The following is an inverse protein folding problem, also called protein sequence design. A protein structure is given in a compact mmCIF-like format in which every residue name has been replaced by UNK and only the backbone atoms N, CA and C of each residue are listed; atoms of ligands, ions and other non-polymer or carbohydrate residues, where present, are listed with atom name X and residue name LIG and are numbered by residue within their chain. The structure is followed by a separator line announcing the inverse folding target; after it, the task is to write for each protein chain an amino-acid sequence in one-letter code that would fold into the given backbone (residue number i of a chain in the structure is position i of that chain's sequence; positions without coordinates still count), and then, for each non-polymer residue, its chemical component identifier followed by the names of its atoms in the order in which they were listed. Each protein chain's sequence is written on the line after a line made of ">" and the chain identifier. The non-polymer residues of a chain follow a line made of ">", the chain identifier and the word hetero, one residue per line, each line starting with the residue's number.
data_IF_908568763401
#
_entry.id   IF_908568763401
#
_cell.length_a   1.000
_cell.length_b   1.000
_cell.length_c   1.000
_cell.angle_alpha   90.00
_cell.angle_beta   90.00
_cell.angle_gamma   90.00
#
_symmetry.space_group_name_H-M   'P 1'
#
loop_
_entity.id
_entity.type
_entity.pdbx_description
1 polymer ?
#
# COMPACT_ATOMS: atom_id res chain seq x y z
N UNK A 1 -22.12 -9.73 26.90
CA UNK A 1 -20.40 -10.62 27.13
C UNK A 1 -19.92 -11.60 25.35
N UNK A 2 -19.09 -10.57 24.78
CA UNK A 2 -18.20 -11.36 23.67
C UNK A 2 -16.80 -10.21 24.10
N UNK A 3 -16.15 -10.72 24.99
CA UNK A 3 -14.72 -11.05 24.94
C UNK A 3 -13.87 -11.69 24.13
N UNK A 4 -14.21 -10.69 22.77
CA UNK A 4 -12.94 -10.73 21.38
C UNK A 4 -11.65 -10.81 22.15
N UNK A 5 -10.94 -11.48 22.05
CA UNK A 5 -9.65 -12.12 22.52
C UNK A 5 -8.65 -10.96 21.64
N UNK A 6 -9.18 -10.19 21.97
CA UNK A 6 -7.90 -8.82 21.40
C UNK A 6 -6.36 -9.65 21.81
N UNK A 7 -5.58 -10.25 20.93
CA UNK A 7 -4.40 -10.90 21.41
C UNK A 7 -3.38 -9.74 21.10
N UNK A 8 -3.35 -9.41 22.89
CA UNK A 8 -1.47 -8.55 22.62
C UNK A 8 -0.63 -8.80 21.78
N UNK A 9 -0.16 -7.66 20.35
CA UNK A 9 0.79 -8.22 20.00
C UNK A 9 2.03 -8.21 20.39
N UNK A 10 2.74 -9.38 20.04
CA UNK A 10 4.49 -9.87 20.67
C UNK A 10 5.39 -8.55 20.35
N UNK A 11 5.86 -8.19 21.19
CA UNK A 11 6.85 -7.49 21.23
C UNK A 11 8.53 -7.64 20.21
N UNK A 12 8.11 -7.02 19.68
CA UNK A 12 9.40 -7.58 18.54
C UNK A 12 10.92 -7.63 19.19
N UNK A 13 11.47 -8.38 18.63
CA UNK A 13 13.18 -8.41 19.13
C UNK A 13 13.36 -7.22 18.57
N UNK A 14 15.16 -6.71 19.78
CA UNK A 14 15.77 -5.84 18.35
C UNK A 14 16.15 -6.07 16.86
N UNK A 15 16.36 -7.30 16.79
CA UNK A 15 17.10 -7.85 15.64
C UNK A 15 15.67 -7.66 14.41
N UNK A 16 14.71 -8.14 15.08
CA UNK A 16 13.45 -7.98 13.89
C UNK A 16 12.91 -6.43 13.89
N UNK A 17 13.15 -5.65 14.57
CA UNK A 17 12.63 -4.24 14.14
C UNK A 17 14.22 -3.87 13.81
N UNK A 18 15.46 -4.10 13.49
CA UNK A 18 16.41 -3.68 12.91
C UNK A 18 15.83 -4.54 11.08
N UNK A 19 15.99 -5.50 11.16
CA UNK A 19 15.12 -6.13 9.66
C UNK A 19 13.88 -5.39 8.69
N UNK A 20 13.03 -5.36 9.78
CA UNK A 20 11.76 -4.34 9.25
C UNK A 20 12.44 -2.92 8.90
N UNK A 21 13.47 -2.25 9.64
CA UNK A 21 13.57 -1.18 9.62
C UNK A 21 14.36 -0.85 7.96
N UNK A 22 15.25 -1.84 7.97
CA UNK A 22 16.26 -1.64 6.83
C UNK A 22 15.57 -2.47 5.48
N UNK A 23 14.60 -3.02 5.94
CA UNK A 23 13.67 -3.55 4.67
C UNK A 23 12.95 -2.40 3.66
N UNK A 24 12.26 -1.72 5.32
CA UNK A 24 11.60 -0.61 4.31
C UNK A 24 12.82 0.88 3.87
N UNK A 25 13.63 0.85 4.66
CA UNK A 25 14.85 1.44 4.43
C UNK A 25 15.27 1.62 2.89
N UNK A 26 14.88 0.35 2.70
CA UNK A 26 16.03 0.34 1.32
C UNK A 26 14.41 0.52 0.62
N UNK A 27 13.31 0.10 0.84
CA UNK A 27 11.88 0.76 -0.39
C UNK A 27 11.82 1.92 -0.19
N UNK A 28 11.97 2.48 1.12
CA UNK A 28 12.40 4.32 0.51
C UNK A 28 12.88 4.81 -0.43
N UNK A 29 14.33 4.50 -0.41
CA UNK A 29 15.29 4.36 -0.88
C UNK A 29 15.09 4.34 -2.53
N UNK A 30 14.17 2.84 -2.87
CA UNK A 30 14.14 3.35 -4.08
C UNK A 30 12.51 3.46 -4.44
N UNK A 31 11.83 3.80 -3.56
CA UNK A 31 10.73 4.78 -3.62
C UNK A 31 10.96 6.32 -4.57
N UNK A 32 11.97 6.83 -3.38
CA UNK A 32 12.71 8.26 -3.67
C UNK A 32 13.00 8.09 -5.16
N UNK A 33 13.74 7.13 -5.37
CA UNK A 33 14.20 7.31 -6.98
C UNK A 33 13.19 6.84 -8.30
N UNK A 34 12.08 5.73 -7.45
CA UNK A 34 10.83 5.82 -8.34
C UNK A 34 10.42 6.86 -8.72
N UNK A 35 10.00 8.16 -7.47
CA UNK A 35 9.18 9.37 -7.78
C UNK A 35 9.28 9.81 -9.10
N UNK A 36 10.98 10.56 -9.52
CA UNK A 36 10.58 11.66 -10.46
C UNK A 36 10.57 10.67 -11.81
N UNK A 37 11.29 9.27 -11.27
CA UNK A 37 10.88 8.40 -13.01
C UNK A 37 9.39 8.13 -13.65
N UNK A 38 8.75 8.20 -12.28
CA UNK A 38 6.88 7.79 -12.68
C UNK A 38 6.70 9.63 -13.34
N UNK A 39 6.97 10.45 -12.45
CA UNK A 39 6.24 11.68 -12.78
C UNK A 39 7.02 12.16 -13.86
N UNK A 40 7.76 11.95 -14.46
CA UNK A 40 8.76 12.29 -15.24
C UNK A 40 8.21 11.94 -17.40
N UNK A 41 8.24 10.38 -16.92
CA UNK A 41 7.14 9.26 -18.01
C UNK A 41 5.56 9.75 -17.94
N UNK A 42 5.19 10.06 -16.71
CA UNK A 42 3.98 10.84 -17.00
C UNK A 42 3.77 12.09 -17.63
N UNK A 43 4.60 13.22 -17.61
CA UNK A 43 4.44 14.25 -18.19
C UNK A 43 5.44 14.17 -19.58
N UNK A 44 5.63 13.44 -19.79
CA UNK A 44 6.51 13.40 -21.43
C UNK A 44 4.96 12.62 -22.52
N UNK A 45 4.06 12.02 -21.90
CA UNK A 45 2.73 11.41 -22.47
C UNK A 45 1.84 12.47 -22.22
N UNK A 46 2.14 13.66 -21.57
CA UNK A 46 1.18 14.93 -21.78
C UNK A 46 -0.47 14.27 -21.24
N UNK A 47 -0.53 13.53 -20.33
CA UNK A 47 -1.64 13.18 -20.06
C UNK A 47 -1.92 13.90 -18.46
N UNK A 48 -2.75 14.85 -17.77
CA UNK A 48 -2.48 15.41 -16.62
C UNK A 48 -3.10 13.97 -15.66
N UNK A 49 -4.19 13.44 -16.21
CA UNK A 49 -4.89 12.45 -15.63
C UNK A 49 -3.53 11.65 -14.83
N UNK A 50 -2.99 10.95 -15.64
CA UNK A 50 -2.16 10.08 -15.41
C UNK A 50 -0.83 10.61 -14.69
N UNK A 51 -0.53 11.82 -15.14
CA UNK A 51 0.63 12.67 -14.24
C UNK A 51 -0.18 13.13 -12.76
N UNK A 52 -1.45 12.85 -12.42
CA UNK A 52 -1.61 13.38 -11.25
C UNK A 52 -1.56 11.60 -10.38
N UNK A 53 -1.94 10.66 -11.05
CA UNK A 53 -1.81 9.50 -10.80
C UNK A 53 -0.67 9.00 -10.42
N UNK A 54 0.23 8.82 -11.42
CA UNK A 54 1.57 8.59 -11.17
C UNK A 54 2.17 9.73 -9.57
N UNK A 55 2.25 10.60 -9.60
CA UNK A 55 2.65 11.34 -8.69
C UNK A 55 1.80 10.92 -6.95
N UNK A 56 0.52 11.02 -7.37
CA UNK A 56 0.00 10.67 -6.16
C UNK A 56 0.29 8.79 -5.52
N UNK A 57 0.37 7.80 -6.56
CA UNK A 57 0.99 6.79 -6.38
C UNK A 57 2.76 7.19 -5.91
N UNK A 58 3.03 7.67 -6.14
CA UNK A 58 4.70 7.72 -6.15
C UNK A 58 4.87 8.35 -4.34
N UNK A 59 4.02 9.67 -4.17
CA UNK A 59 3.78 9.79 -2.92
C UNK A 59 3.48 9.01 -1.75
N UNK A 60 2.76 8.35 -1.89
CA UNK A 60 1.91 7.27 -1.12
C UNK A 60 2.90 5.77 -0.75
N UNK A 61 4.16 5.37 -1.60
CA UNK A 61 4.94 4.95 -1.72
C UNK A 61 6.02 5.72 -0.58
N UNK A 62 6.33 6.64 -0.79
CA UNK A 62 7.34 7.58 -0.23
C UNK A 62 6.50 7.21 1.25
N UNK A 63 5.27 7.84 1.61
CA UNK A 63 5.03 8.15 3.06
C UNK A 63 4.65 6.72 3.75
N UNK A 64 4.17 5.62 2.81
CA UNK A 64 4.56 4.31 3.70
C UNK A 64 5.77 4.10 4.19
N UNK A 65 7.05 3.87 3.10
CA UNK A 65 8.41 3.41 3.78
C UNK A 65 8.91 4.39 4.58
N UNK A 66 8.60 5.55 4.49
CA UNK A 66 8.91 6.56 5.89
C UNK A 66 8.64 6.17 6.79
N UNK A 67 6.97 5.98 7.25
CA UNK A 67 6.69 5.70 8.18
C UNK A 67 6.65 4.53 8.69
N UNK A 68 7.16 3.47 8.06
CA UNK A 68 7.47 1.85 8.57
C UNK A 68 8.54 2.24 8.82
N UNK A 69 10.02 2.59 8.42
CA UNK A 69 11.06 2.76 8.90
C UNK A 69 11.20 3.71 10.02
N UNK A 70 10.50 4.76 10.31
CA UNK A 70 10.45 5.23 11.37
C UNK A 70 9.92 4.68 12.90
N UNK A 71 9.11 4.13 12.25
CA UNK A 71 8.27 3.24 13.22
C UNK A 71 9.50 2.09 14.00
N UNK A 72 10.03 1.39 12.97
CA UNK A 72 10.80 0.23 13.32
C UNK A 72 12.26 0.98 13.44
N UNK A 73 12.70 1.92 12.99
CA UNK A 73 13.84 2.42 13.48
C UNK A 73 13.78 3.21 15.61
N UNK A 74 12.50 3.35 15.40
CA UNK A 74 12.38 4.18 17.09
C UNK A 74 12.59 3.70 18.24
N UNK A 75 13.25 3.42 19.54
CA UNK A 75 12.81 3.17 20.35
C UNK A 75 11.65 3.15 21.12
N UNK A 76 11.02 2.42 21.97
CA UNK A 76 9.85 2.21 22.60
C UNK A 76 9.52 4.07 23.83
N UNK A 77 8.97 4.82 22.60
CA UNK A 77 8.74 6.46 23.02
C UNK A 77 7.19 6.36 22.54
N UNK A 78 7.08 7.95 22.54
CA UNK A 78 5.92 8.52 22.73
C UNK A 78 5.53 8.93 20.69
N UNK A 79 6.87 9.36 20.02
CA UNK A 79 6.91 8.97 18.99
C UNK A 79 7.28 7.61 17.95
N UNK A 80 7.26 6.69 18.29
CA UNK A 80 7.05 5.33 17.71
C UNK A 80 5.77 4.88 17.91
N UNK A 81 4.73 5.55 18.82
CA UNK A 81 3.84 5.19 18.79
C UNK A 81 2.63 6.27 17.59
N UNK A 82 3.38 7.30 17.11
CA UNK A 82 2.93 8.19 16.40
C UNK A 82 2.90 7.28 15.12
N UNK A 83 4.45 7.27 15.32
CA UNK A 83 4.76 6.21 13.49
C UNK A 83 4.15 5.04 12.99
N UNK A 84 3.61 4.23 13.96
CA UNK A 84 2.80 3.03 14.10
C UNK A 84 1.71 3.50 13.41
N UNK A 85 1.46 4.65 14.45
CA UNK A 85 -0.44 5.02 13.53
C UNK A 85 0.02 5.25 11.82
N UNK A 86 1.06 5.68 11.57
CA UNK A 86 1.10 6.44 10.85
C UNK A 86 1.50 5.60 9.46
N UNK A 87 2.31 4.32 9.77
CA UNK A 87 2.74 3.06 9.02
C UNK A 87 1.23 2.48 8.54
N UNK A 88 0.24 2.28 9.89
CA UNK A 88 -0.88 1.08 9.21
C UNK A 88 -1.39 2.38 8.75
N UNK A 89 -1.93 3.43 8.90
CA UNK A 89 -2.91 4.16 7.91
C UNK A 89 -2.18 4.67 6.46
N UNK A 90 -0.94 4.89 6.14
CA UNK A 90 -0.35 4.26 4.84
C UNK A 90 -0.83 3.73 3.98
N UNK A 91 -0.78 2.57 4.89
CA UNK A 91 -1.32 1.04 4.15
C UNK A 91 -2.87 1.76 3.09
N UNK A 92 -3.46 2.16 3.82
CA UNK A 92 -4.92 2.70 3.12
C UNK A 92 -4.36 3.34 1.98
N UNK A 93 -3.59 4.72 1.81
CA UNK A 93 -3.36 5.42 1.14
C UNK A 93 -2.13 5.26 0.17
N UNK A 94 -1.56 3.81 0.53
CA UNK A 94 -0.78 3.36 -1.11
C UNK A 94 -1.46 2.37 -1.28
N UNK A 95 -2.53 1.79 -1.21
CA UNK A 95 -3.64 0.60 -1.73
C UNK A 95 -4.58 1.95 -2.53
N UNK A 96 -5.29 2.92 -2.24
CA UNK A 96 -5.84 4.12 -3.12
C UNK A 96 -4.64 4.81 -3.99
N UNK A 97 -3.32 5.26 -3.78
CA UNK A 97 -2.50 5.59 -4.30
C UNK A 97 -2.32 4.60 -5.51
N UNK A 98 -2.07 3.85 -5.51
CA UNK A 98 -2.09 2.71 -6.66
C UNK A 98 -3.10 2.52 -7.29
N UNK A 99 -4.45 2.58 -7.20
CA UNK A 99 -5.55 2.79 -8.34
C UNK A 99 -5.59 4.08 -9.04
N UNK A 100 -4.80 5.25 -8.46
CA UNK A 100 -4.92 6.30 -8.55
C UNK A 100 -4.96 6.45 -10.69
N UNK A 101 -3.49 6.46 -10.74
CA UNK A 101 -2.83 6.19 -12.03
C UNK A 101 -4.05 5.53 -13.40
N UNK A 102 -4.29 4.19 -13.24
CA UNK A 102 -5.42 3.64 -13.22
C UNK A 102 -6.64 4.27 -13.68
N UNK A 103 -6.80 4.49 -12.77
CA UNK A 103 -8.79 5.53 -12.71
C UNK A 103 -8.86 6.56 -13.41
N UNK A 104 -7.59 7.73 -13.22
CA UNK A 104 -7.09 8.96 -13.46
C UNK A 104 -7.06 8.28 -15.07
N UNK A 105 -6.16 7.96 -15.37
CA UNK A 105 -5.07 7.80 -16.75
C UNK A 105 -5.95 6.92 -17.90
N UNK A 106 -6.09 5.45 -17.34
CA UNK A 106 -6.26 4.10 -18.00
C UNK A 106 -8.39 4.12 -18.58
N UNK A 107 -8.88 4.23 -17.13
CA UNK A 107 -10.12 3.86 -17.12
C UNK A 107 -10.73 4.77 -17.39
N UNK A 108 -10.71 5.78 -17.10
CA UNK A 108 -11.06 6.97 -17.07
C UNK A 108 -13.06 7.10 -17.61
N UNK A 109 -13.70 8.16 -17.20
CA UNK A 109 -15.30 8.47 -17.18
C UNK A 109 -15.82 7.62 -16.12
N UNK A 110 -16.78 7.07 -16.16
CA UNK A 110 -17.99 6.62 -15.21
C UNK A 110 -16.85 5.76 -14.40
N UNK A 111 -16.41 4.29 -15.07
CA UNK A 111 -15.65 3.52 -13.97
C UNK A 111 -14.72 4.00 -13.66
N UNK A 112 -13.75 4.78 -14.11
CA UNK A 112 -12.94 5.28 -13.31
C UNK A 112 -12.83 6.23 -12.17
N UNK A 113 -13.67 7.18 -12.63
CA UNK A 113 -14.55 7.91 -11.20
C UNK A 113 -15.07 6.96 -9.74
N UNK A 114 -15.61 6.11 -10.35
CA UNK A 114 -16.33 5.09 -9.25
C UNK A 114 -15.54 4.41 -8.76
N UNK A 115 -14.39 3.69 -9.47
CA UNK A 115 -13.38 3.06 -8.61
C UNK A 115 -12.40 4.23 -7.61
N UNK A 116 -12.11 4.98 -8.53
CA UNK A 116 -11.48 6.19 -7.60
C UNK A 116 -12.27 6.83 -6.00
N UNK A 117 -13.43 6.90 -6.30
CA UNK A 117 -14.07 7.50 -5.64
C UNK A 117 -14.68 6.26 -3.86
N UNK A 118 -14.45 5.41 -4.79
CA UNK A 118 -14.90 4.18 -3.52
C UNK A 118 -13.72 3.95 -2.91
N UNK A 119 -12.43 4.00 -3.40
CA UNK A 119 -11.13 3.80 -2.91
C UNK A 119 -10.40 4.90 -1.83
N UNK A 120 -11.14 5.91 -2.64
CA UNK A 120 -10.13 6.99 -1.28
C UNK A 120 -11.24 6.82 -0.67
N UNK A 121 -12.51 6.66 -0.30
CA UNK A 121 -13.79 7.15 0.72
C UNK A 121 -12.90 6.23 1.77
N UNK A 122 -12.81 4.69 1.24
CA UNK A 122 -12.17 4.04 2.29
C UNK A 122 -11.16 4.15 2.89
N UNK A 123 -10.54 4.51 2.09
CA UNK A 123 -8.74 4.88 2.42
C UNK A 123 -8.67 6.26 3.70
N UNK A 124 -9.51 7.35 3.25
CA UNK A 124 -9.75 8.20 4.32
C UNK A 124 -10.48 7.75 5.44
N UNK A 125 -11.76 6.92 5.29
CA UNK A 125 -12.25 6.16 6.61
C UNK A 125 -11.22 5.21 7.24
N UNK A 126 -10.60 4.59 6.61
CA UNK A 126 -9.52 3.65 7.24
C UNK A 126 -8.37 4.34 7.99
N UNK A 127 -8.02 5.17 7.41
CA UNK A 127 -6.95 6.44 7.74
C UNK A 127 -7.32 6.96 9.25
N UNK A 128 -8.68 7.59 9.43
CA UNK A 128 -9.56 8.26 10.40
C UNK A 128 -9.71 7.08 11.70
N UNK A 129 -10.05 6.00 11.48
CA UNK A 129 -10.60 4.81 11.76
C UNK A 129 -9.04 4.63 12.64
N UNK A 130 -7.66 4.38 11.91
CA UNK A 130 -6.55 4.13 12.57
C UNK A 130 -6.06 5.62 13.85
N UNK A 131 -6.10 6.64 13.14
CA UNK A 131 -6.30 7.63 13.89
C UNK A 131 -6.88 7.83 15.19
N UNK A 132 -8.09 7.49 15.32
CA UNK A 132 -8.64 7.60 16.37
C UNK A 132 -9.04 6.84 17.10
N UNK A 133 -8.83 4.96 16.95
CA UNK A 133 -8.56 3.44 17.05
C UNK A 133 -7.30 3.41 17.31
N UNK A 134 -6.22 4.01 16.79
CA UNK A 134 -4.74 3.68 17.20
C UNK A 134 -4.84 2.06 16.19
N UNK A 135 -3.57 1.20 16.76
CA UNK A 135 -3.58 -0.08 15.79
C UNK A 135 -4.74 -1.45 16.62
N UNK A 136 -5.68 -0.84 17.33
CA UNK A 136 -6.32 -1.97 18.25
C UNK A 136 -6.68 -3.02 17.17
N UNK A 137 -7.64 -2.71 15.81
CA UNK A 137 -8.42 -3.79 15.26
C UNK A 137 -7.04 -3.59 13.75
N UNK A 138 -6.19 -4.32 14.24
CA UNK A 138 -5.50 -4.85 13.00
C UNK A 138 -5.67 -5.87 12.09
N UNK A 139 -6.11 -6.98 12.76
CA UNK A 139 -6.52 -8.12 12.15
C UNK A 139 -7.98 -7.60 11.47
N UNK A 140 -8.81 -6.78 12.31
CA UNK A 140 -10.22 -6.22 11.22
C UNK A 140 -9.52 -4.86 9.68
N UNK A 141 -8.53 -4.29 10.10
CA UNK A 141 -7.91 -3.27 9.18
C UNK A 141 -7.08 -3.83 8.20
N UNK A 142 -6.79 -5.51 8.08
CA UNK A 142 -6.09 -6.06 7.14
C UNK A 142 -6.91 -6.84 6.11
N UNK A 143 -8.41 -7.45 6.75
CA UNK A 143 -9.24 -7.25 5.69
C UNK A 143 -10.01 -6.58 4.92
N UNK A 144 -9.70 -5.60 5.58
CA UNK A 144 -10.22 -4.07 4.72
C UNK A 144 -9.30 -3.64 3.88
N UNK A 145 -8.05 -4.01 4.00
CA UNK A 145 -6.64 -4.12 3.13
C UNK A 145 -6.95 -4.61 1.77
N UNK A 146 -7.08 -6.07 2.10
CA UNK A 146 -7.37 -6.98 1.26
C UNK A 146 -8.75 -6.52 0.13
N UNK A 147 -9.44 -6.40 0.66
CA UNK A 147 -11.19 -6.36 0.46
C UNK A 147 -11.00 -4.76 -1.02
N UNK A 148 -10.22 -3.87 -0.57
CA UNK A 148 -9.94 -2.86 -1.35
C UNK A 148 -9.06 -2.93 -1.82
N UNK A 149 -7.81 -3.64 -1.86
CA UNK A 149 -6.65 -4.41 -3.15
C UNK A 149 -7.61 -4.97 -4.05
N UNK A 150 -8.70 -5.94 -3.80
CA UNK A 150 -9.85 -6.71 -4.48
C UNK A 150 -10.44 -6.31 -5.35
N UNK A 151 -11.13 -4.70 -5.10
CA UNK A 151 -12.09 -3.31 -5.01
C UNK A 151 -12.23 -3.53 -6.56
N UNK A 152 -11.12 -3.66 -7.69
CA UNK A 152 -10.77 -4.06 -9.26
C UNK A 152 -11.64 -4.85 -9.63
N UNK A 153 -12.05 -5.97 -8.94
CA UNK A 153 -12.92 -6.76 -9.28
C UNK A 153 -14.47 -6.28 -10.09
N UNK A 154 -14.91 -5.35 -8.94
CA UNK A 154 -16.30 -4.89 -9.71
C UNK A 154 -16.14 -4.07 -10.92
N UNK A 155 -15.09 -3.89 -11.82
CA UNK A 155 -14.72 -3.17 -12.83
C UNK A 155 -14.25 -4.04 -13.73
N UNK A 156 -14.04 -5.46 -13.39
CA UNK A 156 -13.22 -6.36 -14.39
C UNK A 156 -12.87 -6.39 -15.58
N UNK A 157 -14.60 -6.07 -16.00
CA UNK A 157 -14.75 -5.73 -17.82
C UNK A 157 -13.71 -4.84 -18.67
N UNK A 158 -13.67 -3.14 -17.82
CA UNK A 158 -13.15 -2.75 -18.45
C UNK A 158 -11.97 -2.38 -18.14
N UNK A 159 -11.68 -3.41 -16.94
CA UNK A 159 -10.03 -3.07 -16.89
C UNK A 159 -9.50 -4.55 -17.46
N UNK A 160 -9.92 -5.58 -17.75
CA UNK A 160 -9.09 -6.24 -19.36
C UNK A 160 -9.39 -5.77 -20.50
N UNK A 161 -10.49 -5.03 -20.79
CA UNK A 161 -10.22 -4.81 -21.99
C UNK A 161 -9.14 -3.19 -22.45
N UNK A 162 -9.33 -2.56 -21.01
CA UNK A 162 -8.65 -1.16 -21.56
C UNK A 162 -7.05 -1.33 -20.64
N UNK A 163 -6.64 -2.56 -20.30
CA UNK A 163 -5.47 -2.61 -19.65
C UNK A 163 -4.75 -3.56 -20.16
N UNK A 164 -3.60 -3.22 -21.07
CA UNK A 164 -2.75 -4.31 -21.61
C UNK A 164 -2.41 -5.43 -21.05
N UNK A 165 -2.48 -6.51 -21.74
CA UNK A 165 -1.89 -7.84 -20.70
C UNK A 165 -1.10 -7.97 -19.70
N UNK A 166 0.34 -7.59 -19.99
CA UNK A 166 1.38 -7.37 -19.43
C UNK A 166 1.05 -6.25 -17.89
N UNK A 167 0.47 -4.97 -18.07
CA UNK A 167 -0.03 -4.46 -17.54
C UNK A 167 -1.03 -5.46 -16.29
N UNK A 168 -2.20 -5.89 -16.53
CA UNK A 168 -3.08 -6.80 -15.99
C UNK A 168 -1.88 -7.94 -15.13
N UNK A 169 -1.03 -9.00 -15.77
CA UNK A 169 0.11 -9.12 -15.25
C UNK A 169 0.69 -8.62 -14.02
N UNK A 170 0.83 -7.47 -14.29
CA UNK A 170 1.99 -7.21 -12.97
C UNK A 170 0.88 -6.16 -12.07
N UNK A 171 -0.19 -5.94 -12.59
CA UNK A 171 -1.34 -5.91 -11.56
C UNK A 171 -1.94 -7.14 -10.44
N UNK A 172 -1.96 -8.39 -10.95
CA UNK A 172 -2.28 -9.47 -10.52
C UNK A 172 -1.34 -10.18 -9.58
N UNK A 173 -0.21 -10.02 -10.01
CA UNK A 173 1.68 -10.48 -9.19
C UNK A 173 1.76 -9.29 -8.06
N UNK A 174 1.22 -8.10 -8.05
CA UNK A 174 1.40 -7.17 -6.91
C UNK A 174 0.15 -7.38 -6.10
N UNK A 175 -0.95 -7.71 -6.39
CA UNK A 175 -2.17 -8.18 -5.89
C UNK A 175 -1.89 -9.77 -4.88
N UNK A 176 -1.22 -10.33 -6.01
CA UNK A 176 -0.91 -11.89 -5.26
C UNK A 176 0.06 -11.77 -3.95
N UNK A 177 1.39 -10.71 -4.59
CA UNK A 177 2.12 -10.53 -3.19
C UNK A 177 1.53 -10.17 -2.08
N UNK A 178 0.90 -8.77 -2.03
CA UNK A 178 0.13 -8.64 -0.69
C UNK A 178 -0.85 -9.38 -0.34
N UNK A 179 -1.22 -10.00 -0.50
CA UNK A 179 -2.53 -11.51 -0.49
C UNK A 179 -1.96 -12.24 0.60
N UNK A 180 -0.46 -12.57 -0.30
CA UNK A 180 0.29 -13.72 0.56
C UNK A 180 1.10 -13.29 1.72
N UNK A 181 1.58 -12.06 1.27
CA UNK A 181 2.62 -11.38 2.35
C UNK A 181 1.11 -10.81 4.07
N UNK A 182 0.17 -10.49 3.18
CA UNK A 182 -0.96 -10.29 4.69
C UNK A 182 -1.07 -11.87 5.56
N UNK A 183 -0.50 -12.79 4.78
CA UNK A 183 -1.00 -13.86 5.98
C UNK A 183 0.04 -14.09 6.77
N UNK A 184 1.61 -13.52 6.10
CA UNK A 184 2.32 -13.65 7.45
C UNK A 184 2.24 -12.02 8.69
N UNK A 185 1.37 -11.07 7.73
CA UNK A 185 1.10 -9.91 8.73
C UNK A 185 0.14 -10.49 10.00
N UNK A 186 -0.89 -11.42 9.52
CA UNK A 186 -1.61 -12.02 10.68
C UNK A 186 -0.95 -12.77 11.55
N UNK A 187 0.36 -13.86 11.00
CA UNK A 187 0.65 -14.61 11.70
C UNK A 187 1.96 -14.08 12.30
N UNK A 188 2.29 -12.80 12.60
CA UNK A 188 3.59 -12.06 13.06
C UNK A 188 3.54 -12.21 14.61
N UNK A 189 3.37 -13.31 15.54
CA UNK A 189 3.53 -13.50 16.33
C UNK A 189 4.49 -14.60 16.23
N UNK A 190 4.65 -15.72 14.82
CA UNK A 190 6.31 -15.88 14.27
C UNK A 190 7.24 -15.12 14.39
N UNK A 191 8.62 -15.05 14.90
CA UNK A 191 9.51 -14.50 14.54
C UNK A 191 10.35 -14.27 13.49
N UNK A 192 9.92 -13.06 12.81
CA UNK A 192 10.43 -12.78 11.70
C UNK A 192 9.37 -12.43 10.65
N UNK A 193 7.91 -12.79 10.96
CA UNK A 193 7.09 -12.95 9.90
C UNK A 193 6.61 -11.44 9.79
N UNK A 194 6.89 -10.68 10.44
CA UNK A 194 6.67 -8.99 10.39
C UNK A 194 7.85 -8.60 8.92
N UNK A 195 8.74 -9.11 9.20
CA UNK A 195 10.20 -8.91 7.93
C UNK A 195 9.60 -9.63 7.03
N UNK A 196 9.20 -10.25 6.81
CA UNK A 196 8.87 -11.26 5.88
C UNK A 196 7.89 -10.49 5.12
N UNK A 197 6.55 -10.24 5.99
CA UNK A 197 5.38 -9.11 5.15
C UNK A 197 6.34 -8.00 4.02
N UNK A 198 7.04 -7.76 5.47
CA UNK A 198 7.58 -6.19 4.39
C UNK A 198 8.01 -6.41 3.24
N UNK A 199 8.83 -7.55 3.00
CA UNK A 199 9.14 -8.06 1.80
C UNK A 199 8.27 -8.64 0.67
N UNK A 200 6.91 -8.87 1.14
CA UNK A 200 6.26 -8.64 -0.01
C UNK A 200 5.57 -7.58 -0.26
N UNK A 201 5.42 -6.59 0.69
CA UNK A 201 5.33 -5.46 0.76
C UNK A 201 5.70 -4.81 -0.54
N UNK A 202 7.52 -4.72 -0.49
CA UNK A 202 8.69 -4.21 -1.87
C UNK A 202 7.90 -4.77 -2.95
N UNK A 203 8.00 -6.11 -3.10
CA UNK A 203 7.52 -6.80 -4.03
C UNK A 203 6.50 -6.58 -4.82
N UNK A 204 5.28 -6.13 -4.35
CA UNK A 204 3.98 -5.86 -4.53
C UNK A 204 4.16 -4.20 -5.20
N UNK A 205 4.80 -3.69 -3.86
CA UNK A 205 5.16 -2.18 -4.84
C UNK A 205 5.83 -2.42 -6.17
N UNK A 206 6.99 -2.82 -6.18
CA UNK A 206 8.00 -3.05 -7.26
C UNK A 206 6.91 -3.77 -8.60
N UNK A 207 6.01 -4.50 -8.10
CA UNK A 207 5.28 -5.00 -9.65
C UNK A 207 4.21 -3.92 -9.69
N UNK A 208 3.44 -3.37 -9.27
CA UNK A 208 2.87 -2.06 -9.44
C UNK A 208 3.13 -0.93 -9.59
N UNK A 209 4.85 -0.30 -9.71
CA UNK A 209 5.39 0.58 -9.91
C UNK A 209 5.68 0.30 -11.12
N UNK A 210 5.84 -1.35 -11.99
CA UNK A 210 5.90 -1.65 -12.85
C UNK A 210 5.03 -1.54 -14.66
N UNK A 211 4.02 -1.74 -13.18
CA UNK A 211 2.63 -1.35 -13.91
C UNK A 211 2.24 -0.12 -14.10
N UNK A 212 2.01 1.13 -13.72
CA UNK A 212 1.95 2.08 -13.63
C UNK A 212 2.96 2.56 -14.22
N UNK A 213 4.38 2.31 -14.31
CA UNK A 213 5.33 2.88 -15.70
C UNK A 213 5.39 2.70 -16.54
N UNK A 214 4.78 1.39 -16.92
CA UNK A 214 4.43 0.83 -18.58
C UNK A 214 2.90 1.03 -19.06
N UNK A 215 2.62 0.61 -18.37
CA UNK A 215 1.42 0.73 -18.49
C UNK A 215 -0.37 1.62 -18.57
N UNK A 216 0.49 2.62 -17.08
CA UNK A 216 -0.33 3.60 -16.93
C UNK A 216 -0.15 5.13 -17.47
N UNK A 217 0.89 5.43 -17.50
CA UNK A 217 1.58 6.55 -17.43
C UNK A 217 2.33 6.64 -19.18
#
# INVERSE_FOLDING_TARGET
>A
MVGALELEERPQSLGEEIANSVSHGIGLLAALVAFPILVTAALQRGDLGGTVGASVFAITMVLLYLASTLFHALPACRAKRVFQILDHSAIYLLIAGTYTPFTLGVLRGAWGWTLFGLVWVLAVVGTVFKALGGVRYTTFSTWVYLAMGWLVLIAIEPVWTLVPKWGLFWLLAGGIAYTAGAVFFMAERIRYFHFVWHLFVVAGTACHFLAVLWYAV
#
